data_IF_205033801403
#
_entry.id   IF_205033801403
#
_cell.length_a   1.000
_cell.length_b   1.000
_cell.length_c   1.000
_cell.angle_alpha   90.00
_cell.angle_beta   90.00
_cell.angle_gamma   90.00
#
_symmetry.space_group_name_H-M   'P 1'
#
loop_
_entity.id
_entity.type
_entity.pdbx_description
1 polymer ?
#
# COMPACT_ATOMS: atom_id res chain seq x y z
N UNK A 1 -0.99 -7.99 -20.66
CA UNK A 1 -0.70 -6.51 -19.89
C UNK A 1 -1.49 -6.97 -18.77
N UNK A 2 -0.68 -7.41 -17.93
CA UNK A 2 -1.58 -8.26 -16.31
C UNK A 2 -1.08 -7.41 -15.08
N UNK A 3 -1.39 -6.21 -15.47
CA UNK A 3 -1.46 -5.64 -14.38
C UNK A 3 -2.43 -5.44 -13.10
N UNK A 4 -2.18 -5.42 -11.84
CA UNK A 4 -3.24 -5.70 -11.06
C UNK A 4 -4.08 -4.38 -10.81
N UNK A 5 -5.28 -4.21 -10.75
CA UNK A 5 -6.56 -3.03 -10.92
C UNK A 5 -5.78 -1.77 -10.45
N UNK A 6 -5.04 -1.96 -9.49
CA UNK A 6 -4.54 -0.79 -8.79
C UNK A 6 -3.63 -0.28 -9.25
N UNK A 7 -2.43 -0.99 -10.48
CA UNK A 7 -1.70 -0.36 -10.96
C UNK A 7 -2.07 0.56 -12.23
N UNK A 8 -2.98 -0.09 -12.95
CA UNK A 8 -3.67 0.27 -13.90
C UNK A 8 -4.42 2.03 -13.39
N UNK A 9 -5.30 1.91 -12.25
CA UNK A 9 -5.79 3.08 -11.27
C UNK A 9 -4.90 4.21 -11.76
N UNK A 10 -3.66 3.61 -10.78
CA UNK A 10 -2.81 4.81 -10.72
C UNK A 10 -2.03 5.32 -11.66
N UNK A 11 -2.14 4.24 -12.76
CA UNK A 11 -1.56 4.58 -14.21
C UNK A 11 -2.38 5.84 -14.83
N UNK A 12 -3.74 5.72 -14.67
CA UNK A 12 -5.07 6.60 -14.90
C UNK A 12 -4.88 8.03 -14.04
N UNK A 13 -4.16 7.98 -13.08
CA UNK A 13 -4.24 9.04 -12.23
C UNK A 13 -3.44 10.30 -12.17
N UNK A 14 -2.10 9.96 -12.34
CA UNK A 14 -0.74 10.23 -12.36
C UNK A 14 -0.51 10.91 -13.72
N UNK A 15 -0.32 12.07 -13.83
CA UNK A 15 0.39 12.49 -14.87
C UNK A 15 1.63 12.25 -15.69
N UNK A 16 1.88 12.59 -17.43
CA UNK A 16 2.64 11.56 -17.29
C UNK A 16 4.10 12.03 -17.47
N UNK A 17 4.27 13.40 -16.98
CA UNK A 17 5.39 14.10 -16.71
C UNK A 17 6.42 13.81 -15.10
N UNK A 18 5.32 13.08 -14.36
CA UNK A 18 6.26 12.51 -13.04
C UNK A 18 5.83 11.29 -12.75
N UNK A 19 4.74 10.73 -13.39
CA UNK A 19 4.63 9.11 -13.63
C UNK A 19 5.49 8.24 -12.49
N UNK A 20 6.68 8.56 -13.64
CA UNK A 20 8.09 7.44 -13.40
C UNK A 20 8.88 7.68 -12.16
N UNK A 21 8.48 9.02 -11.15
CA UNK A 21 8.70 9.29 -10.36
C UNK A 21 7.66 8.85 -8.86
N UNK A 22 6.53 9.09 -9.23
CA UNK A 22 5.48 8.72 -8.41
C UNK A 22 5.32 7.28 -8.28
N UNK A 23 5.90 6.59 -9.33
CA UNK A 23 5.70 5.13 -9.61
C UNK A 23 7.01 4.30 -8.58
N UNK A 24 7.74 4.97 -8.70
CA UNK A 24 9.30 5.12 -8.07
C UNK A 24 8.81 5.37 -6.43
N UNK A 25 8.46 6.48 -6.29
CA UNK A 25 8.17 6.65 -4.51
C UNK A 25 7.15 5.67 -3.97
N UNK A 26 6.08 5.37 -4.54
CA UNK A 26 4.89 4.96 -4.16
C UNK A 26 4.88 3.34 -4.13
N UNK A 27 5.24 3.15 -5.32
CA UNK A 27 5.67 1.61 -5.76
C UNK A 27 4.17 1.20 -6.97
N UNK A 28 4.37 0.65 -7.87
CA UNK A 28 3.63 0.29 -8.82
C UNK A 28 2.37 0.13 -9.02
N UNK A 29 1.71 0.24 -7.67
CA UNK A 29 0.47 -0.13 -7.15
C UNK A 29 -0.14 -1.10 -6.41
N UNK A 30 1.02 -1.43 -5.89
CA UNK A 30 1.43 -2.49 -4.85
C UNK A 30 1.93 -2.34 -3.76
N UNK A 31 1.24 -2.04 -2.65
CA UNK A 31 1.91 -2.28 -1.49
C UNK A 31 1.49 -4.06 -1.25
N UNK A 32 2.65 -4.52 -0.90
CA UNK A 32 2.71 -6.26 -1.09
C UNK A 32 3.09 -6.88 0.91
N UNK A 33 1.16 -6.85 1.02
CA UNK A 33 1.22 -7.10 2.02
C UNK A 33 1.55 -8.50 2.56
N UNK A 34 2.79 -8.39 2.89
CA UNK A 34 3.44 -9.54 3.44
C UNK A 34 4.83 -10.37 2.37
N UNK A 35 5.49 -11.21 3.66
CA UNK A 35 6.96 -11.64 2.74
C UNK A 35 6.51 -12.71 1.80
N UNK A 36 5.51 -13.57 1.79
CA UNK A 36 4.54 -14.36 0.55
C UNK A 36 4.42 -13.84 -0.49
N UNK A 37 4.00 -12.73 -0.48
CA UNK A 37 3.91 -12.06 -2.20
C UNK A 37 5.04 -11.36 -2.23
N UNK A 38 6.67 -11.64 -2.14
CA UNK A 38 7.94 -11.58 -2.27
C UNK A 38 8.71 -10.48 -2.17
N UNK A 39 8.94 -9.87 -1.10
CA UNK A 39 9.69 -9.25 -0.28
C UNK A 39 9.05 -7.62 0.30
N UNK A 40 9.40 -7.76 1.42
CA UNK A 40 9.39 -6.27 2.12
C UNK A 40 10.29 -5.22 1.70
N UNK A 41 10.94 -5.65 0.40
CA UNK A 41 12.26 -4.73 -0.10
C UNK A 41 12.30 -4.79 -1.49
N UNK A 42 11.31 -5.57 -2.17
CA UNK A 42 11.18 -5.80 -3.87
C UNK A 42 11.10 -4.21 -4.97
N UNK A 43 11.80 -4.41 -5.85
CA UNK A 43 12.01 -3.69 -6.54
C UNK A 43 10.38 -2.41 -7.14
N UNK A 44 9.57 -3.68 -6.61
CA UNK A 44 8.02 -2.95 -6.60
C UNK A 44 7.41 -2.33 -5.50
N UNK A 45 8.38 -1.82 -4.32
CA UNK A 45 8.13 -1.46 -3.06
C UNK A 45 8.91 -0.09 -3.14
N UNK A 46 7.76 1.02 -3.42
CA UNK A 46 8.73 2.62 -3.60
C UNK A 46 9.07 2.76 -2.29
N UNK A 47 10.35 3.46 -2.84
CA UNK A 47 11.20 3.52 -1.51
C UNK A 47 10.21 4.41 -0.27
N UNK A 48 9.07 5.53 -0.50
CA UNK A 48 8.55 5.84 0.63
C UNK A 48 7.64 4.44 1.33
N UNK A 49 7.12 3.62 0.81
CA UNK A 49 7.05 2.71 1.66
C UNK A 49 7.73 1.67 2.45
N UNK A 50 8.75 2.07 2.21
CA UNK A 50 10.08 1.31 2.99
C UNK A 50 10.12 2.01 4.21
N UNK A 51 10.46 3.46 4.81
CA UNK A 51 10.10 3.75 5.89
C UNK A 51 8.98 3.37 6.86
N UNK A 52 7.78 3.47 5.82
CA UNK A 52 6.46 2.99 6.83
C UNK A 52 6.50 1.63 7.42
N UNK A 53 7.00 0.51 6.30
CA UNK A 53 7.01 -0.76 6.69
C UNK A 53 7.78 -1.09 7.98
N UNK A 54 9.06 -0.05 7.84
CA UNK A 54 9.95 -0.68 8.76
C UNK A 54 9.41 -0.02 10.11
N UNK A 55 8.87 1.32 10.60
CA UNK A 55 8.25 1.45 11.52
C UNK A 55 6.77 0.68 12.00
N UNK A 56 6.07 -0.20 10.72
CA UNK A 56 5.01 -1.14 10.97
C UNK A 56 5.69 -2.62 11.69
N UNK A 57 6.93 -2.85 11.18
CA UNK A 57 7.70 -3.96 11.65
C UNK A 57 8.27 -3.54 13.19
N UNK A 58 8.91 -2.39 13.48
CA UNK A 58 9.03 -2.28 15.08
C UNK A 58 7.93 -2.04 15.77
N UNK A 59 6.70 -1.50 15.61
CA UNK A 59 5.49 -1.42 16.01
C UNK A 59 4.99 -2.96 16.49
N UNK A 60 4.91 -3.96 15.51
CA UNK A 60 4.87 -5.25 15.38
C UNK A 60 5.28 -6.54 16.71
N UNK A 61 6.64 -5.66 16.64
CA UNK A 61 6.86 -6.69 17.77
C UNK A 61 7.04 -6.11 19.17
N UNK A 62 6.90 -4.30 19.71
CA UNK A 62 6.53 -4.23 20.79
C UNK A 62 5.35 -4.51 21.11
N UNK A 63 4.15 -4.57 19.91
CA UNK A 63 2.66 -5.00 20.63
C UNK A 63 2.79 -6.75 20.54
N UNK A 64 3.49 -7.05 20.42
CA UNK A 64 3.63 -8.67 20.60
C UNK A 64 4.22 -8.97 21.64
N UNK A 65 4.89 -8.18 22.08
CA UNK A 65 5.52 -8.77 23.86
C UNK A 65 4.82 -8.07 24.34
N UNK A 66 3.66 -7.05 24.22
CA UNK A 66 2.40 -7.00 25.55
C UNK A 66 1.52 -7.79 25.36
N UNK A 67 1.12 -8.21 24.45
CA UNK A 67 -0.11 -9.40 24.27
C UNK A 67 0.16 -10.16 22.89
N UNK A 68 0.26 -11.71 22.37
CA UNK A 68 0.20 -12.33 21.66
C UNK A 68 -0.87 -11.80 20.44
N UNK A 69 -2.11 -11.40 21.14
CA UNK A 69 -3.65 -11.54 20.36
C UNK A 69 -3.38 -10.03 19.56
N UNK A 70 -2.65 -8.97 20.70
CA UNK A 70 -2.61 -7.49 20.08
C UNK A 70 -2.39 -7.34 18.75
N UNK A 71 -1.44 -7.34 18.03
CA UNK A 71 -1.49 -7.63 16.73
C UNK A 71 -2.01 -7.74 15.44
N UNK A 72 -3.18 -9.08 15.81
CA UNK A 72 -4.00 -9.40 14.85
C UNK A 72 -5.35 -8.47 14.91
N UNK A 73 -5.93 -8.05 16.29
CA UNK A 73 -6.85 -6.99 16.55
C UNK A 73 -6.50 -5.63 16.06
N UNK A 74 -5.22 -5.21 16.36
CA UNK A 74 -4.82 -4.00 15.24
C UNK A 74 -4.92 -3.71 14.38
N UNK A 75 -4.52 -4.76 13.14
CA UNK A 75 -4.31 -5.58 11.65
C UNK A 75 -6.08 -5.68 11.22
N UNK A 76 -6.52 -5.98 12.33
CA UNK A 76 -8.62 -5.98 11.66
C UNK A 76 -8.91 -4.51 12.15
N UNK A 77 -8.62 -3.76 13.11
CA UNK A 77 -9.28 -2.66 13.04
C UNK A 77 -8.66 -1.81 11.73
N UNK A 78 -7.73 -1.60 11.34
CA UNK A 78 -6.67 -0.69 10.26
C UNK A 78 -7.34 -1.41 8.99
N UNK A 79 -7.61 -2.66 8.75
CA UNK A 79 -8.49 -3.12 8.16
C UNK A 79 -10.14 -2.55 7.54
N UNK A 80 -10.29 -2.46 8.99
CA UNK A 80 -12.16 -2.33 8.45
C UNK A 80 -11.72 -0.40 8.29
N UNK A 81 -11.04 0.08 8.99
CA UNK A 81 -10.63 1.89 8.97
C UNK A 81 -10.23 1.96 7.20
N UNK A 82 -9.58 0.92 6.65
CA UNK A 82 -9.07 0.86 5.19
C UNK A 82 -10.64 1.20 4.55
N UNK A 83 -10.53 -0.36 4.54
CA UNK A 83 -12.08 -0.46 4.12
C UNK A 83 -13.15 0.37 4.18
N UNK A 84 -13.11 1.38 4.83
CA UNK A 84 -14.09 2.69 5.04
C UNK A 84 -13.66 3.52 4.46
N UNK A 85 -12.81 3.93 4.49
CA UNK A 85 -11.61 5.08 3.63
C UNK A 85 -11.87 4.56 2.40
N UNK A 86 -11.61 3.30 1.43
CA UNK A 86 -11.63 3.35 0.09
C UNK A 86 -13.33 3.01 -0.03
N UNK A 87 -14.46 3.15 0.83
CA UNK A 87 -15.85 2.93 0.36
C UNK A 87 -16.06 4.37 0.12
N UNK A 88 -15.50 5.19 0.99
CA UNK A 88 -15.85 6.84 1.11
C UNK A 88 -14.90 7.67 0.05
N UNK A 89 -14.06 7.46 -0.07
CA UNK A 89 -12.90 8.34 -0.85
C UNK A 89 -12.85 7.96 -2.18
N UNK A 90 -12.38 6.51 -2.27
CA UNK A 90 -12.08 5.97 -3.50
C UNK A 90 -13.43 5.87 -4.58
N UNK A 91 -13.38 7.26 -5.49
CA UNK A 91 -14.80 7.25 -6.72
C UNK A 91 -13.86 6.99 -7.68
N UNK A 92 -14.57 6.04 -8.75
CA UNK A 92 -13.77 5.91 -10.12
C UNK A 92 -13.77 7.54 -10.95
N UNK A 93 -12.27 7.85 -11.27
CA UNK A 93 -12.42 8.57 -11.64
C UNK A 93 -13.56 8.90 -13.29
N UNK A 94 -14.44 10.29 -13.33
CA UNK A 94 -14.98 10.05 -14.34
C UNK A 94 -14.02 10.05 -15.79
N UNK A 95 -13.02 10.48 -15.85
CA UNK A 95 -12.05 10.92 -17.14
C UNK A 95 -10.77 10.60 -16.73
N UNK A 96 -10.35 9.58 -17.52
CA UNK A 96 -8.88 8.98 -17.49
C UNK A 96 -7.89 10.21 -18.49
N UNK A 97 -6.68 10.43 -17.30
CA UNK A 97 -5.61 11.36 -17.94
C UNK A 97 -5.02 10.58 -19.02
N UNK A 98 -5.14 11.32 -20.08
CA UNK A 98 -4.91 11.00 -21.71
C UNK A 98 -3.42 11.54 -21.75
#
# INVERSE_FOLDING_TARGET
MDGSSCSILLADIVPRDIRGRVMAAIGRGTVRMGAASGGTGGPGVGYFTIVLQVLASLDGGVLYQWDHNLPWLFVLVVCITSLLFVASFVRDPKNAEV
#
